data_IF_475550577555
#
_entry.id   IF_475550577555
#
_cell.length_a   1.000
_cell.length_b   1.000
_cell.length_c   1.000
_cell.angle_alpha   90.00
_cell.angle_beta   90.00
_cell.angle_gamma   90.00
#
_symmetry.space_group_name_H-M   'P 1'
#
loop_
_entity.id
_entity.type
_entity.pdbx_description
1 polymer ?
#
# COMPACT_ATOMS: atom_id res chain seq x y z
N UNK A 1 2.60 15.63 -4.33
CA UNK A 1 3.59 15.61 -2.62
C UNK A 1 2.52 15.96 -1.13
N UNK A 2 1.59 16.76 -1.62
CA UNK A 2 0.67 16.99 -0.17
C UNK A 2 -0.87 16.73 -0.92
N UNK A 3 -1.85 16.65 -0.26
CA UNK A 3 -2.97 16.45 -0.04
C UNK A 3 -3.04 18.69 0.09
N UNK A 4 -4.00 19.46 -1.08
CA UNK A 4 -3.46 21.07 -0.62
C UNK A 4 -5.21 21.45 -0.31
N UNK A 5 -6.01 20.08 -0.17
CA UNK A 5 -7.56 20.65 0.71
C UNK A 5 -7.13 20.93 1.75
N UNK A 6 -6.51 20.06 2.23
CA UNK A 6 -5.86 19.09 3.97
C UNK A 6 -5.13 19.97 4.55
N UNK A 7 -3.79 20.11 3.58
CA UNK A 7 -2.86 20.07 4.15
C UNK A 7 -1.82 21.34 3.21
N UNK A 8 -0.81 21.96 4.15
CA UNK A 8 0.04 23.03 3.33
C UNK A 8 1.42 23.31 4.08
N UNK A 9 2.19 23.64 3.10
CA UNK A 9 3.83 23.76 3.54
C UNK A 9 3.62 24.78 4.61
N UNK A 10 4.55 24.88 5.41
CA UNK A 10 4.28 26.10 6.77
C UNK A 10 5.77 27.32 6.28
N UNK A 11 5.32 28.50 6.64
CA UNK A 11 5.47 29.92 5.94
C UNK A 11 6.49 29.90 6.58
N UNK A 12 6.90 29.34 7.92
CA UNK A 12 8.22 30.18 8.91
C UNK A 12 9.39 28.45 8.58
N UNK A 13 8.55 27.35 7.73
CA UNK A 13 9.66 26.07 7.80
C UNK A 13 8.72 25.87 6.72
N UNK A 14 10.04 26.21 5.19
CA UNK A 14 8.97 25.80 3.90
C UNK A 14 9.02 23.69 3.67
N UNK A 15 9.80 23.23 4.40
CA UNK A 15 9.83 21.67 4.37
C UNK A 15 9.01 20.88 5.01
N UNK A 16 8.38 21.76 6.09
CA UNK A 16 7.18 21.36 6.85
C UNK A 16 6.09 21.59 6.83
N UNK A 17 5.39 20.39 6.88
CA UNK A 17 3.76 20.53 6.37
C UNK A 17 3.08 20.65 7.60
N UNK A 18 1.74 21.29 7.69
CA UNK A 18 0.71 21.28 8.27
C UNK A 18 -0.47 21.35 7.62
N UNK A 19 -1.42 21.26 8.76
CA UNK A 19 -2.97 21.22 8.41
C UNK A 19 -3.04 23.02 7.95
N UNK A 20 -3.87 22.71 6.81
CA UNK A 20 -4.72 23.88 6.30
C UNK A 20 -5.40 24.78 6.82
N UNK A 21 -6.75 23.82 7.15
CA UNK A 21 -7.79 24.16 8.21
C UNK A 21 -7.95 23.23 9.47
N UNK A 22 -8.55 24.29 10.78
CA UNK A 22 -8.61 23.29 11.91
C UNK A 22 -9.99 22.09 12.42
N UNK A 23 -9.81 21.52 11.12
CA UNK A 23 -11.05 20.34 10.78
C UNK A 23 -10.13 19.33 11.92
N UNK A 24 -11.97 18.48 12.66
CA UNK A 24 -10.94 17.43 13.13
C UNK A 24 -11.31 16.41 12.06
N UNK A 25 -9.89 16.01 12.17
CA UNK A 25 -9.48 14.28 11.60
C UNK A 25 -9.36 13.23 12.31
N UNK A 26 -9.26 12.23 12.11
CA UNK A 26 -8.06 10.84 12.16
C UNK A 26 -7.09 10.45 11.83
N UNK A 27 -6.46 10.56 10.63
CA UNK A 27 -6.36 10.81 9.26
C UNK A 27 -5.34 11.80 8.33
N UNK A 28 -3.98 11.70 8.35
CA UNK A 28 -3.73 12.86 7.35
C UNK A 28 -2.72 11.79 6.62
N UNK A 29 -1.91 12.27 4.93
CA UNK A 29 -0.89 11.32 4.20
C UNK A 29 -0.47 12.41 3.58
N UNK A 30 1.08 12.26 3.45
CA UNK A 30 1.63 13.08 2.63
C UNK A 30 2.89 11.87 1.62
N UNK A 31 3.33 12.52 0.87
CA UNK A 31 4.23 12.15 -0.31
C UNK A 31 5.87 12.46 0.57
N UNK A 32 6.93 11.94 0.48
CA UNK A 32 8.03 11.95 0.96
C UNK A 32 9.15 11.85 -0.02
N UNK A 33 9.65 12.28 -0.84
CA UNK A 33 10.73 11.89 -1.08
C UNK A 33 11.97 12.00 -0.64
N UNK A 34 12.76 10.71 -0.85
CA UNK A 34 14.40 10.24 0.07
C UNK A 34 15.41 11.31 -0.50
N UNK A 35 16.20 11.74 0.15
CA UNK A 35 17.22 12.31 -0.23
C UNK A 35 17.80 11.54 -0.78
N UNK A 36 19.25 11.83 -1.38
CA UNK A 36 20.46 11.34 -1.81
C UNK A 36 21.22 10.68 -1.41
N UNK A 37 21.87 9.68 -2.00
CA UNK A 37 22.54 8.03 -1.07
C UNK A 37 23.91 8.83 -0.79
N UNK A 38 23.81 8.29 0.44
CA UNK A 38 24.99 9.17 1.29
C UNK A 38 24.43 9.93 2.35
N UNK A 39 23.21 10.22 2.48
CA UNK A 39 22.72 11.41 3.22
C UNK A 39 22.64 11.30 4.60
N UNK A 40 22.83 9.60 4.75
CA UNK A 40 23.02 8.97 6.57
C UNK A 40 21.48 9.04 6.51
N UNK A 41 21.06 8.78 8.29
CA UNK A 41 19.85 8.16 8.64
C UNK A 41 19.45 9.69 8.67
N UNK A 42 17.78 9.92 8.74
CA UNK A 42 16.77 10.50 8.81
C UNK A 42 15.82 10.61 9.60
N UNK A 43 15.03 11.19 10.43
CA UNK A 43 14.12 11.56 11.12
C UNK A 43 13.01 11.93 10.91
N UNK A 44 11.66 10.89 10.73
CA UNK A 44 10.71 12.00 10.05
C UNK A 44 9.59 12.02 11.85
N UNK A 45 9.40 13.27 12.09
CA UNK A 45 9.07 13.81 13.35
C UNK A 45 7.25 14.34 13.30
N UNK A 46 6.50 14.30 13.85
CA UNK A 46 4.90 14.85 13.75
C UNK A 46 5.00 14.97 14.93
N UNK A 47 4.03 16.23 15.13
CA UNK A 47 4.13 16.91 16.53
C UNK A 47 2.47 17.18 16.03
N UNK A 48 1.40 16.98 17.04
CA UNK A 48 0.36 17.09 17.30
C UNK A 48 -0.30 17.88 18.01
N UNK A 49 0.59 18.32 18.89
CA UNK A 49 0.17 19.96 20.21
C UNK A 49 0.35 20.78 19.35
N UNK A 50 -0.71 21.92 19.58
CA UNK A 50 -1.02 23.09 18.41
C UNK A 50 -0.29 24.36 19.50
N UNK A 51 0.87 24.90 19.54
CA UNK A 51 1.43 25.97 19.89
C UNK A 51 2.51 27.02 19.38
N UNK A 52 2.56 28.07 19.49
CA UNK A 52 3.59 28.98 18.79
C UNK A 52 4.68 28.69 18.37
N UNK A 53 5.52 27.75 19.71
CA UNK A 53 6.41 26.87 19.41
C UNK A 53 6.19 25.39 19.62
N UNK A 54 6.64 24.58 18.16
CA UNK A 54 6.57 23.54 18.03
C UNK A 54 7.37 22.78 18.64
N UNK A 55 6.98 21.54 19.25
CA UNK A 55 7.95 20.67 19.91
C UNK A 55 7.77 19.37 19.45
N UNK A 56 8.92 18.53 19.46
CA UNK A 56 8.80 17.06 18.57
C UNK A 56 9.65 16.14 19.93
N UNK A 57 8.43 14.68 19.50
CA UNK A 57 9.39 13.90 20.52
C UNK A 57 10.58 13.22 19.81
N UNK A 58 12.03 12.82 20.43
CA UNK A 58 13.08 12.31 20.17
C UNK A 58 12.71 10.99 19.80
N UNK A 59 11.86 9.77 20.59
CA UNK A 59 11.49 8.66 20.46
C UNK A 59 10.07 8.84 20.84
N UNK A 60 9.15 7.51 20.22
CA UNK A 60 7.80 7.07 20.45
C UNK A 60 7.14 6.84 18.82
N UNK A 61 5.82 6.67 19.24
CA UNK A 61 5.05 6.18 17.71
C UNK A 61 4.71 7.78 16.65
N UNK A 62 5.23 8.79 16.92
CA UNK A 62 5.40 10.35 16.19
C UNK A 62 7.11 10.54 15.91
N UNK A 63 7.77 9.24 15.85
CA UNK A 63 8.96 9.42 15.44
C UNK A 63 9.31 8.03 14.40
N UNK A 64 9.81 8.27 13.02
CA UNK A 64 10.37 7.21 12.75
C UNK A 64 11.78 7.32 11.73
N UNK A 65 12.61 6.98 12.46
CA UNK A 65 14.21 6.81 11.93
C UNK A 65 14.03 5.52 10.45
N UNK A 66 14.52 6.22 9.77
CA UNK A 66 14.85 5.28 7.86
C UNK A 66 16.48 5.78 7.92
N UNK A 67 16.70 5.11 7.61
CA UNK A 67 18.50 4.71 7.00
C UNK A 67 18.26 4.48 5.86
N UNK A 68 19.90 5.01 4.66
CA UNK A 68 19.92 4.32 3.71
C UNK A 68 20.24 2.90 4.07
N UNK A 69 20.50 1.65 3.45
CA UNK A 69 20.58 0.48 3.94
C UNK A 69 22.11 0.71 3.39
N UNK A 70 23.23 0.37 4.88
CA UNK A 70 24.51 -0.15 4.21
C UNK A 70 24.31 -1.08 3.19
N UNK A 71 25.53 -1.04 1.86
CA UNK A 71 25.74 -2.45 0.99
C UNK A 71 26.79 -2.41 1.91
N UNK A 72 25.80 -3.86 2.74
CA UNK A 72 27.38 -5.07 2.53
C UNK A 72 28.03 -5.30 1.64
N UNK A 73 29.42 -5.03 2.19
CA UNK A 73 30.32 -4.73 1.76
C UNK A 73 30.77 -5.94 1.07
N UNK A 74 31.18 -6.22 0.06
CA UNK A 74 31.58 -7.78 -0.45
C UNK A 74 30.72 -7.80 -1.94
N UNK A 75 31.35 -7.46 -3.52
CA UNK A 75 31.53 -8.22 -4.44
C UNK A 75 30.53 -9.52 -4.18
N UNK A 76 29.03 -9.61 -4.15
CA UNK A 76 28.73 -10.51 -5.30
C UNK A 76 27.41 -9.79 -6.31
N UNK A 77 27.37 -10.46 -7.26
CA UNK A 77 26.35 -10.51 -8.37
C UNK A 77 25.11 -11.41 -7.66
N UNK A 78 24.91 -10.64 -6.48
CA UNK A 78 23.61 -11.51 -5.59
C UNK A 78 22.32 -10.97 -6.43
N UNK A 79 22.19 -12.11 -7.22
CA UNK A 79 20.71 -12.64 -7.34
C UNK A 79 20.05 -11.99 -5.67
N UNK A 80 18.79 -11.23 -5.57
CA UNK A 80 18.54 -10.76 -4.52
C UNK A 80 18.09 -12.06 -3.81
N UNK A 81 18.69 -11.79 -2.27
CA UNK A 81 18.61 -12.92 -1.32
C UNK A 81 16.96 -13.94 -1.79
N UNK A 82 17.36 -15.32 -1.82
CA UNK A 82 16.16 -16.19 -2.42
C UNK A 82 14.99 -15.95 -0.82
N UNK A 83 14.00 -14.79 -1.02
CA UNK A 83 12.85 -14.77 -0.43
C UNK A 83 12.01 -15.98 0.06
N UNK A 84 12.78 -17.11 -0.32
CA UNK A 84 12.05 -18.55 0.20
C UNK A 84 12.79 -19.62 -0.19
N UNK A 85 13.49 -20.00 0.99
CA UNK A 85 14.92 -21.00 1.01
C UNK A 85 14.03 -22.59 1.20
N UNK A 86 12.51 -22.85 1.07
CA UNK A 86 11.93 -23.91 0.76
C UNK A 86 12.33 -25.13 -0.18
N UNK A 87 12.42 -26.34 -0.12
CA UNK A 87 13.16 -26.88 -0.72
C UNK A 87 11.61 -27.66 -1.89
N UNK A 88 11.69 -28.22 -2.91
CA UNK A 88 10.68 -29.12 -3.76
C UNK A 88 9.09 -27.97 -3.77
N UNK A 89 8.31 -28.88 -3.81
CA UNK A 89 6.73 -28.21 -3.82
C UNK A 89 5.82 -28.55 -3.32
N UNK A 90 4.85 -27.43 -3.26
CA UNK A 90 3.82 -27.88 -2.08
C UNK A 90 2.40 -28.08 -3.03
N UNK A 91 1.67 -28.35 -2.48
CA UNK A 91 0.33 -28.89 -3.23
C UNK A 91 -1.10 -27.86 -2.00
N UNK A 92 -1.25 -27.24 -2.42
CA UNK A 92 -2.65 -26.58 -1.17
C UNK A 92 -3.89 -26.48 -1.86
N UNK A 93 -4.82 -26.25 -1.06
CA UNK A 93 -6.28 -26.03 -1.19
C UNK A 93 -6.71 -24.90 -1.02
N UNK A 94 -6.96 -24.19 -1.50
CA UNK A 94 -7.76 -22.54 -1.34
C UNK A 94 -9.28 -22.71 -1.68
N UNK A 95 -9.74 -22.57 -0.04
CA UNK A 95 -11.35 -22.55 -0.28
C UNK A 95 -12.21 -21.00 -0.11
N UNK A 96 -12.86 -20.57 -0.76
CA UNK A 96 -13.42 -19.35 -0.12
C UNK A 96 -14.81 -19.06 0.43
N UNK A 97 -14.98 -18.11 1.37
CA UNK A 97 -16.56 -18.44 1.95
C UNK A 97 -17.04 -17.34 2.00
N UNK A 98 -17.94 -16.78 1.17
CA UNK A 98 -18.64 -16.18 1.17
C UNK A 98 -19.27 -15.17 2.41
N UNK A 99 -18.83 -14.46 3.30
CA UNK A 99 -19.64 -14.32 4.35
C UNK A 99 -20.46 -12.75 4.50
N UNK A 100 -20.92 -12.34 2.88
CA UNK A 100 -21.73 -11.12 1.97
C UNK A 100 -23.25 -11.77 2.07
N UNK A 101 -24.17 -11.30 3.09
CA UNK A 101 -25.73 -11.78 2.72
C UNK A 101 -26.23 -10.57 3.49
N UNK A 102 -27.87 -10.91 3.45
CA UNK A 102 -28.82 -9.65 3.72
C UNK A 102 -28.64 -9.49 5.06
N UNK A 103 -28.59 -10.86 5.70
CA UNK A 103 -28.91 -10.58 7.05
C UNK A 103 -27.72 -9.68 7.61
N UNK A 104 -26.27 -10.10 7.20
CA UNK A 104 -25.34 -9.25 7.94
C UNK A 104 -24.75 -8.11 6.87
N UNK A 105 -25.26 -7.83 5.68
CA UNK A 105 -25.20 -6.73 5.02
C UNK A 105 -26.25 -6.38 4.56
N UNK A 106 -27.38 -5.62 5.29
CA UNK A 106 -28.81 -5.64 5.23
C UNK A 106 -29.28 -4.07 4.07
N UNK A 107 -28.20 -2.99 4.42
CA UNK A 107 -28.48 -2.05 3.44
C UNK A 107 -27.70 -2.39 1.78
N UNK A 108 -28.77 -2.04 0.94
CA UNK A 108 -28.82 -2.16 -0.36
C UNK A 108 -29.11 -3.48 -0.94
N UNK A 109 -29.07 -4.46 -0.13
CA UNK A 109 -28.65 -5.84 -0.73
C UNK A 109 -29.31 -6.22 -1.62
N UNK A 110 -28.65 -6.99 -2.86
CA UNK A 110 -29.14 -7.33 -4.06
C UNK A 110 -29.63 -8.81 -3.99
N UNK A 111 -31.29 -8.45 -3.05
CA UNK A 111 -31.79 -10.11 -3.27
C UNK A 111 -31.67 -10.85 -4.27
N UNK A 112 -31.90 -10.23 -5.38
CA UNK A 112 -31.88 -11.30 -7.08
C UNK A 112 -30.82 -11.20 -7.51
N UNK A 113 -29.83 -10.15 -7.49
CA UNK A 113 -28.80 -10.26 -8.41
C UNK A 113 -27.34 -10.14 -7.64
N UNK A 114 -27.75 -10.72 -6.49
CA UNK A 114 -26.16 -11.07 -5.63
C UNK A 114 -25.87 -12.51 -6.34
N UNK A 115 -24.27 -12.07 -6.19
CA UNK A 115 -23.41 -13.75 -6.58
C UNK A 115 -22.06 -13.14 -6.15
N UNK A 116 -21.22 -13.91 -6.24
CA UNK A 116 -19.86 -13.81 -6.30
C UNK A 116 -19.30 -14.18 -8.30
N UNK A 117 -18.57 -13.56 -8.50
CA UNK A 117 -17.77 -13.57 -9.80
C UNK A 117 -17.14 -15.18 -9.91
N UNK A 118 -16.69 -15.56 -10.62
CA UNK A 118 -15.76 -16.77 -10.95
C UNK A 118 -14.45 -16.51 -10.14
N UNK A 119 -14.03 -17.09 -9.26
CA UNK A 119 -12.44 -16.52 -8.67
C UNK A 119 -11.43 -17.07 -9.79
N UNK A 120 -10.63 -16.40 -9.83
CA UNK A 120 -9.30 -16.08 -10.86
C UNK A 120 -8.38 -15.96 -9.82
N UNK A 121 -7.16 -16.52 -10.23
CA UNK A 121 -5.55 -16.53 -9.68
C UNK A 121 -4.95 -16.92 -10.18
N UNK A 122 -3.53 -17.20 -9.44
CA UNK A 122 -2.28 -17.74 -9.79
C UNK A 122 -1.50 -17.93 -8.53
N UNK A 123 -0.34 -19.06 -8.82
CA UNK A 123 0.69 -19.12 -8.05
C UNK A 123 2.06 -18.28 -8.95
N UNK A 124 2.08 -16.97 -8.24
CA UNK A 124 3.37 -16.63 -8.82
C UNK A 124 4.43 -15.49 -8.18
N UNK A 125 5.63 -15.56 -8.82
CA UNK A 125 6.76 -15.21 -8.22
C UNK A 125 6.30 -13.29 -8.00
N UNK A 126 7.24 -12.77 -7.28
CA UNK A 126 7.45 -11.33 -6.87
C UNK A 126 7.69 -10.37 -7.87
N UNK A 127 8.16 -11.15 -9.42
CA UNK A 127 8.16 -9.95 -10.56
C UNK A 127 6.75 -10.05 -11.16
N UNK A 128 5.59 -10.80 -10.88
CA UNK A 128 4.54 -10.56 -11.41
C UNK A 128 3.25 -10.14 -9.83
N UNK A 129 2.50 -9.06 -10.44
CA UNK A 129 1.46 -8.28 -9.14
C UNK A 129 -0.12 -8.37 -10.32
N UNK A 130 -0.69 -9.45 -9.83
CA UNK A 130 -2.24 -9.89 -10.12
C UNK A 130 -2.74 -8.41 -9.55
N UNK A 131 -3.11 -7.88 -9.06
CA UNK A 131 -3.63 -6.30 -8.81
C UNK A 131 -2.80 -5.83 -7.33
N UNK A 132 -2.98 -4.96 -6.64
CA UNK A 132 -2.65 -4.28 -5.74
C UNK A 132 -3.30 -3.09 -5.27
N UNK A 133 -2.98 -2.71 -3.96
CA UNK A 133 -3.73 -1.33 -3.43
C UNK A 133 -3.05 -0.34 -3.87
N UNK A 134 -3.65 0.80 -4.59
CA UNK A 134 -2.97 1.87 -4.42
C UNK A 134 -2.55 1.84 -6.46
N UNK A 135 -2.13 0.48 -6.80
CA UNK A 135 -2.26 0.11 -8.48
C UNK A 135 -3.28 0.86 -9.14
N UNK A 136 -3.13 0.65 -10.62
CA UNK A 136 -4.12 0.82 -11.51
C UNK A 136 -4.47 -0.31 -11.54
N UNK A 137 -6.49 -1.16 -12.11
CA UNK A 137 -6.15 -1.91 -12.55
C UNK A 137 -6.00 -2.21 -14.24
N UNK A 138 -5.47 -3.83 -14.18
CA UNK A 138 -5.06 -3.78 -15.87
C UNK A 138 -6.76 -4.43 -16.28
N UNK A 139 -6.42 -4.78 -17.71
CA UNK A 139 -7.51 -4.53 -18.63
C UNK A 139 -8.56 -5.98 -17.93
N UNK A 140 -7.60 -7.04 -17.76
CA UNK A 140 -8.34 -8.39 -16.78
C UNK A 140 -9.21 -8.00 -15.79
N UNK A 141 -8.29 -7.36 -15.11
CA UNK A 141 -8.84 -6.29 -13.68
C UNK A 141 -10.32 -6.29 -13.81
N UNK A 142 -9.89 -4.97 -14.77
CA UNK A 142 -11.63 -4.55 -14.97
C UNK A 142 -12.69 -4.98 -15.53
N UNK A 143 -12.23 -6.18 -16.29
CA UNK A 143 -13.53 -6.92 -16.84
C UNK A 143 -13.63 -7.79 -15.71
N UNK A 144 -12.98 -8.12 -14.87
CA UNK A 144 -13.60 -9.30 -13.61
C UNK A 144 -14.44 -8.47 -12.47
N UNK A 145 -14.01 -7.01 -12.51
CA UNK A 145 -14.44 -5.90 -11.19
C UNK A 145 -15.97 -5.70 -12.15
N UNK A 146 -15.95 -5.17 -13.57
CA UNK A 146 -17.16 -4.35 -14.12
C UNK A 146 -17.93 -5.80 -14.56
N UNK A 147 -17.80 -6.78 -14.91
CA UNK A 147 -18.77 -7.32 -15.98
C UNK A 147 -18.25 -8.65 -14.78
N UNK A 148 -17.82 -9.47 -14.26
CA UNK A 148 -17.43 -11.02 -13.52
C UNK A 148 -17.09 -11.40 -14.53
N UNK A 149 -16.30 -11.00 -15.72
CA UNK A 149 -15.82 -12.27 -16.60
C UNK A 149 -14.38 -12.07 -16.17
N UNK A 150 -13.70 -13.45 -15.82
CA UNK A 150 -12.06 -14.01 -15.98
C UNK A 150 -11.41 -14.36 -16.91
N UNK A 151 -12.12 -14.37 -17.89
CA UNK A 151 -11.13 -14.65 -19.85
C UNK A 151 -10.19 -13.97 -19.61
N UNK A 152 -9.95 -12.51 -19.70
CA UNK A 152 -9.27 -11.69 -20.09
C UNK A 152 -8.27 -11.51 -18.75
N UNK A 153 -8.48 -11.99 -18.02
CA UNK A 153 -7.44 -11.82 -16.43
C UNK A 153 -6.42 -13.57 -16.93
N UNK A 154 -7.34 -14.58 -17.57
CA UNK A 154 -6.26 -15.82 -17.31
C UNK A 154 -5.69 -15.50 -18.78
N UNK A 155 -6.16 -15.07 -19.57
CA UNK A 155 -5.54 -14.60 -20.66
C UNK A 155 -3.89 -14.13 -20.15
N UNK A 156 -4.25 -12.60 -18.89
CA UNK A 156 -3.16 -11.94 -18.61
C UNK A 156 -2.07 -12.92 -18.10
N UNK A 157 -2.29 -13.56 -17.46
CA UNK A 157 -2.14 -14.41 -16.63
C UNK A 157 -1.12 -15.85 -16.91
N UNK A 158 -1.50 -16.37 -18.46
CA UNK A 158 -1.28 -16.99 -19.34
C UNK A 158 -0.04 -17.29 -20.21
N UNK A 159 0.38 -15.27 -20.17
CA UNK A 159 0.98 -14.81 -20.47
C UNK A 159 2.72 -13.99 -19.93
N UNK A 160 2.30 -14.79 -18.26
CA UNK A 160 3.79 -14.29 -17.29
C UNK A 160 4.55 -15.59 -17.24
#
# INVERSE_FOLDING_TARGET
>A
IIDEDDTQFMTNCPPAVTDSTPRRRTKIQVFWTAPSSGSGCILLKASIIQRKIISFQDEGSLTKRLCEKEPLYGEVTEKPLLDCCACGTAKYRVTFYGNWSEKLHPKDYPRRANHWSAIIGASHSKNYVLWEYGGYASEGVKQVAELGSPIKMEEEIRQK
#
